data_IF_999497226359
#
_entry.id   IF_999497226359
#
_cell.length_a   1.000
_cell.length_b   1.000
_cell.length_c   1.000
_cell.angle_alpha   90.00
_cell.angle_beta   90.00
_cell.angle_gamma   90.00
#
_symmetry.space_group_name_H-M   'P 1'
#
loop_
_entity.id
_entity.type
_entity.pdbx_description
1 polymer ?
#
# COMPACT_ATOMS: atom_id res chain seq x y z
N UNK A 1 -22.57 -5.42 -5.17
CA UNK A 1 -21.07 -5.64 -4.57
C UNK A 1 -19.62 -6.04 -5.43
N UNK A 2 -19.92 -6.65 -6.64
CA UNK A 2 -18.62 -6.73 -7.74
C UNK A 2 -17.82 -4.97 -7.86
N UNK A 3 -18.77 -4.53 -8.07
CA UNK A 3 -18.47 -2.99 -8.72
C UNK A 3 -17.40 -2.37 -7.44
N UNK A 4 -18.17 -2.23 -6.50
CA UNK A 4 -17.24 -2.15 -4.85
C UNK A 4 -16.28 -2.68 -4.68
N UNK A 5 -16.12 -4.28 -4.62
CA UNK A 5 -15.52 -5.14 -4.99
C UNK A 5 -13.83 -4.56 -5.89
N UNK A 6 -14.60 -4.49 -6.98
CA UNK A 6 -13.03 -3.62 -8.29
C UNK A 6 -12.71 -2.63 -7.78
N UNK A 7 -13.83 -1.50 -7.35
CA UNK A 7 -13.43 -0.13 -6.63
C UNK A 7 -12.35 0.08 -5.33
N UNK A 8 -12.73 -1.07 -4.00
CA UNK A 8 -12.03 -0.64 -3.36
C UNK A 8 -10.65 -1.48 -4.00
N UNK A 9 -10.51 -2.47 -4.41
CA UNK A 9 -9.22 -3.21 -4.94
C UNK A 9 -8.20 -2.24 -5.82
N UNK A 10 -9.24 -1.33 -6.69
CA UNK A 10 -8.33 -0.71 -7.39
C UNK A 10 -7.85 0.48 -6.56
N UNK A 11 -8.60 0.92 -5.59
CA UNK A 11 -7.96 2.09 -4.46
C UNK A 11 -6.94 1.63 -3.73
N UNK A 12 -6.68 0.44 -3.12
CA UNK A 12 -5.42 -0.46 -2.52
C UNK A 12 -4.37 0.04 -3.34
N UNK A 13 -4.62 -0.76 -4.81
CA UNK A 13 -3.24 -0.61 -6.01
C UNK A 13 -3.39 0.63 -6.34
N UNK A 14 -3.89 1.85 -6.04
CA UNK A 14 -3.30 2.96 -6.45
C UNK A 14 -2.34 3.66 -5.00
N UNK A 15 -3.21 2.95 -4.09
CA UNK A 15 -2.20 4.37 -2.66
C UNK A 15 -1.05 3.39 -2.75
N UNK A 16 -1.03 2.32 -2.96
CA UNK A 16 0.18 1.62 -3.00
C UNK A 16 1.58 2.20 -4.00
N UNK A 17 0.70 2.32 -5.23
CA UNK A 17 1.65 3.10 -6.37
C UNK A 17 1.91 4.60 -6.19
N UNK A 18 0.98 4.94 -5.42
CA UNK A 18 1.40 6.91 -4.38
C UNK A 18 2.42 6.17 -3.84
N UNK A 19 2.58 5.18 -2.93
CA UNK A 19 3.62 4.66 -1.63
C UNK A 19 4.65 4.82 -2.29
N UNK A 20 4.67 4.04 -3.68
CA UNK A 20 5.74 3.85 -4.39
C UNK A 20 6.68 5.48 -4.73
N UNK A 21 5.73 6.28 -4.85
CA UNK A 21 6.10 7.54 -5.72
C UNK A 21 6.50 8.27 -4.39
N UNK A 22 6.37 8.69 -3.22
CA UNK A 22 6.61 8.82 -2.40
C UNK A 22 8.10 8.88 -1.52
N UNK A 23 7.92 7.30 -1.69
CA UNK A 23 9.23 6.23 -1.10
C UNK A 23 10.40 6.42 -1.95
N UNK A 24 10.29 6.31 -3.11
CA UNK A 24 11.22 6.51 -4.08
C UNK A 24 11.67 8.20 -4.61
N UNK A 25 10.45 8.41 -4.57
CA UNK A 25 11.24 9.69 -5.61
C UNK A 25 10.83 11.11 -4.46
N UNK A 26 10.22 11.37 -3.80
CA UNK A 26 9.58 12.34 -2.89
C UNK A 26 10.03 12.19 -1.71
N UNK A 27 11.14 11.24 -1.23
CA UNK A 27 11.13 10.74 0.08
C UNK A 27 12.47 12.13 0.85
N UNK A 28 12.67 12.85 0.21
CA UNK A 28 13.53 14.04 0.61
C UNK A 28 12.96 15.18 0.12
N UNK A 29 11.89 15.10 -0.54
CA UNK A 29 11.51 16.30 -1.04
C UNK A 29 10.24 16.52 -0.37
N UNK A 30 9.59 18.13 -0.04
CA UNK A 30 8.75 18.59 1.15
C UNK A 30 7.49 17.82 1.24
N UNK A 31 6.91 17.48 0.19
CA UNK A 31 5.43 16.70 0.47
C UNK A 31 5.84 15.20 1.18
N UNK A 32 7.09 14.35 0.62
CA UNK A 32 7.44 13.56 1.29
C UNK A 32 7.92 13.39 2.85
N UNK A 33 8.55 14.90 2.99
CA UNK A 33 8.96 15.09 4.70
C UNK A 33 7.66 15.34 5.40
N UNK A 34 6.52 16.24 4.82
CA UNK A 34 5.42 16.42 5.87
C UNK A 34 4.73 15.62 5.87
N UNK A 35 4.54 14.31 4.75
CA UNK A 35 3.66 13.07 4.72
C UNK A 35 4.29 11.94 6.19
N UNK A 36 5.35 11.74 5.58
CA UNK A 36 5.84 11.16 7.02
C UNK A 36 6.54 11.45 8.19
N UNK A 37 6.34 13.09 8.26
CA UNK A 37 6.48 14.07 9.31
C UNK A 37 8.05 13.97 10.24
N UNK A 38 8.96 13.73 8.79
CA UNK A 38 10.38 13.64 9.25
C UNK A 38 11.11 14.82 8.67
N UNK A 39 12.53 14.50 9.57
CA UNK A 39 13.21 15.51 9.42
C UNK A 39 14.07 15.55 8.07
N UNK A 40 14.37 16.67 7.52
CA UNK A 40 15.46 16.48 6.33
C UNK A 40 16.89 15.55 6.38
N UNK A 41 17.38 15.82 7.28
CA UNK A 41 18.55 14.46 8.28
C UNK A 41 17.93 13.28 8.33
N UNK A 42 16.73 12.90 9.12
CA UNK A 42 16.64 11.61 9.15
C UNK A 42 16.42 11.19 7.63
N UNK A 43 15.56 11.85 6.65
CA UNK A 43 14.97 11.67 5.60
C UNK A 43 16.08 10.79 4.86
N UNK A 44 17.24 12.07 4.66
CA UNK A 44 18.50 11.62 3.88
C UNK A 44 19.31 10.26 4.36
N UNK A 45 19.60 9.62 5.50
CA UNK A 45 19.49 8.98 5.85
C UNK A 45 19.13 7.52 5.66
N UNK A 46 17.91 7.64 5.58
CA UNK A 46 16.83 6.32 5.34
C UNK A 46 15.97 6.32 4.16
N UNK A 47 17.00 7.10 3.39
CA UNK A 47 16.51 7.04 2.03
C UNK A 47 16.82 5.59 1.10
N UNK A 48 18.18 5.31 1.49
CA UNK A 48 17.90 3.99 0.55
C UNK A 48 16.98 2.66 0.65
N UNK A 49 16.89 3.00 2.33
CA UNK A 49 15.68 2.18 2.72
C UNK A 49 14.58 2.09 2.77
N UNK A 50 13.95 3.44 2.21
CA UNK A 50 12.60 3.78 1.89
C UNK A 50 12.08 3.60 0.61
N UNK A 51 13.53 3.76 -0.39
CA UNK A 51 13.19 3.66 -1.49
C UNK A 51 13.22 2.14 -2.03
N UNK A 52 13.96 0.77 -1.41
CA UNK A 52 13.51 -0.33 -1.37
C UNK A 52 11.88 -0.64 -0.72
N UNK A 53 12.07 0.25 0.11
CA UNK A 53 10.29 0.08 0.74
C UNK A 53 9.20 0.27 -0.70
N UNK A 54 9.64 1.41 -0.63
CA UNK A 54 8.63 1.47 -2.28
C UNK A 54 8.59 0.76 -3.02
N UNK A 55 9.78 0.19 -3.73
CA UNK A 55 10.02 -0.61 -5.01
C UNK A 55 8.89 -2.02 -4.24
N UNK A 56 8.98 -2.35 -3.11
CA UNK A 56 7.66 -3.48 -2.54
C UNK A 56 6.53 -3.00 -2.12
N UNK A 57 5.96 -1.87 -2.27
CA UNK A 57 4.76 -1.87 -1.65
C UNK A 57 4.46 -1.50 -3.90
N UNK A 58 5.07 -1.19 -4.76
CA UNK A 58 4.93 -1.37 -6.36
C UNK A 58 4.59 -2.90 -6.53
N UNK A 59 5.33 -4.37 -5.54
CA UNK A 59 4.88 -4.98 -6.04
C UNK A 59 4.01 -5.44 -5.60
N UNK A 60 3.57 -4.74 -4.43
CA UNK A 60 1.83 -5.38 -4.12
C UNK A 60 0.89 -4.75 -5.10
N UNK A 61 0.95 -3.61 -5.56
CA UNK A 61 -0.10 -2.71 -6.40
C UNK A 61 -0.06 -3.64 -7.77
N UNK A 62 1.60 -4.08 -8.30
CA UNK A 62 1.09 -4.36 -9.55
C UNK A 62 0.76 -6.61 -9.63
N UNK A 63 0.90 -7.09 -7.88
CA UNK A 63 0.04 -8.14 -8.28
C UNK A 63 -0.93 -8.27 -8.01
N UNK A 64 -1.74 -7.27 -7.68
CA UNK A 64 -3.24 -6.60 -7.76
C UNK A 64 -3.92 -6.58 -9.14
N UNK A 65 -2.84 -5.89 -10.21
CA UNK A 65 -3.09 -5.55 -11.11
C UNK A 65 -3.34 -6.36 -12.35
N UNK A 66 -2.06 -7.35 -12.17
CA UNK A 66 -1.73 -8.81 -12.89
C UNK A 66 -3.45 -9.30 -12.09
N UNK A 67 -3.19 -9.95 -11.15
CA UNK A 67 -4.28 -10.98 -10.85
C UNK A 67 -5.27 -10.22 -11.60
N UNK A 68 -5.96 -9.12 -11.35
CA UNK A 68 -7.13 -8.54 -12.17
C UNK A 68 -7.15 -8.95 -14.02
N UNK A 69 -5.82 -8.35 -14.20
CA UNK A 69 -6.14 -8.51 -16.06
C UNK A 69 -5.77 -9.78 -16.41
N UNK A 70 -5.34 -10.85 -16.12
CA UNK A 70 -5.27 -12.70 -15.82
C UNK A 70 -6.57 -13.07 -15.46
N UNK A 71 -7.25 -12.24 -14.60
CA UNK A 71 -8.25 -12.74 -14.05
C UNK A 71 -7.95 -14.52 -12.96
N UNK A 72 -7.06 -14.07 -11.90
CA UNK A 72 -6.67 -14.57 -11.02
C UNK A 72 -7.17 -14.22 -9.69
N UNK A 73 -8.10 -14.26 -9.43
CA UNK A 73 -8.84 -14.32 -7.95
C UNK A 73 -7.83 -14.58 -6.78
N UNK A 74 -7.29 -15.93 -6.65
CA UNK A 74 -5.80 -15.92 -5.97
C UNK A 74 -4.39 -14.96 -5.98
N UNK A 75 -3.99 -14.59 -6.47
CA UNK A 75 -2.95 -13.09 -6.99
C UNK A 75 -3.66 -12.36 -6.34
N UNK A 76 -4.86 -11.87 -6.24
CA UNK A 76 -5.00 -10.72 -5.63
C UNK A 76 -5.95 -10.72 -4.86
N UNK A 77 -6.21 -11.93 -3.92
CA UNK A 77 -6.66 -12.09 -2.63
C UNK A 77 -5.14 -12.18 -2.10
N UNK A 78 -4.41 -12.82 -2.10
CA UNK A 78 -2.78 -12.92 -2.02
C UNK A 78 -2.23 -11.62 -1.46
N UNK A 79 -2.26 -10.67 -2.38
CA UNK A 79 -1.49 -9.23 -2.68
C UNK A 79 -2.81 -8.41 -1.48
N UNK A 80 -3.70 -8.39 -1.21
CA UNK A 80 -4.60 -7.90 -0.62
C UNK A 80 -3.96 -8.31 0.73
N UNK A 81 -4.04 -9.55 1.04
CA UNK A 81 -3.57 -10.25 2.61
C UNK A 81 -2.45 -9.88 3.03
N UNK A 82 -1.88 -10.01 2.06
CA UNK A 82 -0.09 -8.96 2.34
C UNK A 82 -0.18 -7.84 2.93
N UNK A 83 -0.84 -6.97 2.26
CA UNK A 83 -1.22 -5.51 2.71
C UNK A 83 -1.80 -5.12 3.80
N UNK A 84 -3.04 -6.27 4.10
CA UNK A 84 -3.24 -6.08 5.20
C UNK A 84 -2.08 -6.56 6.31
N UNK A 85 -1.79 -7.80 6.51
CA UNK A 85 -0.38 -8.17 7.32
C UNK A 85 0.04 -6.88 7.42
N UNK A 86 0.80 -6.16 6.36
CA UNK A 86 2.21 -4.91 6.58
C UNK A 86 0.93 -4.12 7.19
N UNK A 87 0.04 -3.41 6.89
CA UNK A 87 -0.90 -2.49 7.60
C UNK A 87 -0.91 -2.48 9.01
N UNK A 88 -0.75 -3.90 9.56
CA UNK A 88 -1.34 -4.56 10.71
C UNK A 88 -0.25 -4.08 11.79
N UNK A 89 0.88 -4.50 10.95
CA UNK A 89 2.20 -4.88 11.46
C UNK A 89 2.87 -3.06 11.94
N UNK A 90 2.58 -1.88 10.65
CA UNK A 90 2.86 -1.08 10.54
C UNK A 90 2.19 -0.01 11.82
N UNK A 91 0.81 -1.15 12.12
CA UNK A 91 -0.11 -0.15 13.08
C UNK A 91 0.49 -0.35 14.32
N UNK A 92 1.17 -1.81 14.32
CA UNK A 92 1.93 -2.07 15.87
C UNK A 92 3.13 -1.35 15.44
N UNK A 93 4.05 -1.12 15.14
CA UNK A 93 5.56 -1.05 15.35
C UNK A 93 5.79 0.54 14.61
N UNK A 94 4.66 1.63 14.29
CA UNK A 94 4.67 2.87 13.86
C UNK A 94 3.91 3.82 13.95
N UNK A 95 2.61 3.88 13.90
CA UNK A 95 1.28 4.43 14.02
C UNK A 95 0.22 3.94 13.81
N UNK A 96 -1.09 3.91 14.36
CA UNK A 96 -2.42 3.77 13.71
C UNK A 96 -2.73 4.13 12.82
N UNK A 97 -2.65 5.73 12.30
CA UNK A 97 -2.97 5.87 10.79
C UNK A 97 -2.14 5.45 9.82
N UNK A 98 -1.45 3.78 10.42
CA UNK A 98 -0.77 3.46 8.90
C UNK A 98 -2.27 2.32 8.78
N UNK A 99 -2.53 1.63 9.40
CA UNK A 99 -4.11 0.68 9.46
C UNK A 99 -4.84 1.47 9.18
N UNK A 100 -5.09 2.85 9.41
CA UNK A 100 -6.29 3.41 8.82
C UNK A 100 -6.28 3.64 7.39
N UNK A 101 -5.08 3.87 6.86
CA UNK A 101 -4.74 4.05 5.25
C UNK A 101 -4.25 3.00 4.14
N UNK A 102 -3.71 1.50 5.19
CA UNK A 102 -3.09 0.29 4.17
C UNK A 102 -3.89 -0.79 4.99
N UNK A 103 -4.21 -0.93 6.38
CA UNK A 103 -5.12 -2.24 6.58
C UNK A 103 -6.56 -2.30 6.22
N UNK A 104 -6.89 -1.12 6.51
CA UNK A 104 -8.63 -1.08 6.27
C UNK A 104 -9.02 -0.99 5.47
N UNK A 105 -8.72 -0.17 3.75
CA UNK A 105 -9.03 -0.34 2.60
C UNK A 105 -8.89 -1.88 2.02
N UNK A 106 -7.56 -2.50 2.59
CA UNK A 106 -7.64 -4.20 1.76
C UNK A 106 -8.24 -5.23 2.52
N UNK A 107 -8.61 -4.54 4.04
CA UNK A 107 -10.06 -5.47 4.58
C UNK A 107 -11.13 -5.10 4.33
N UNK A 108 -11.75 -4.38 3.73
CA UNK A 108 -12.73 -4.03 3.21
C UNK A 108 -12.83 -4.50 1.75
N UNK A 109 -11.66 -4.57 0.96
CA UNK A 109 -11.46 -5.15 -0.07
C UNK A 109 -11.50 -6.73 0.00
N UNK A 110 -11.10 -7.46 0.59
CA UNK A 110 -11.23 -8.84 1.36
C UNK A 110 -13.03 -9.26 0.99
N UNK A 111 -13.44 -8.36 2.52
CA UNK A 111 -14.65 -8.79 2.06
C UNK A 111 -15.46 -8.81 1.12
N UNK A 112 -15.23 -7.48 0.85
CA UNK A 112 -16.76 -7.26 -0.74
C UNK A 112 -15.76 -7.97 -1.76
N UNK A 113 -15.19 -8.71 -1.79
CA UNK A 113 -14.42 -9.46 -3.15
C UNK A 113 -14.95 -11.15 -2.39
N UNK A 114 -15.12 -11.70 -0.97
CA UNK A 114 -15.74 -12.71 -0.74
C UNK A 114 -17.07 -12.68 -0.68
N UNK A 115 -17.88 -11.48 -0.95
CA UNK A 115 -19.19 -11.17 -1.05
C UNK A 115 -19.88 -11.44 -2.23
N UNK A 116 -18.65 -10.82 -3.33
CA UNK A 116 -19.00 -10.77 -4.83
C UNK A 116 -19.22 -11.54 -5.52
#
# INVERSE_FOLDING_TARGET
>A
MYWIALALTLLVALLHVYFLVLEMFLWTRPLGLKTFRNTPEKAETTRVLAANQGLYNGFLAAGIVVGLVIDQPVLVTFSLACVVVAGCYGAYSVSRRIFMIQALPAILALVFCAVA
#
